data_IF_963419204179
#
_entry.id   IF_963419204179
#
_cell.length_a   1.000
_cell.length_b   1.000
_cell.length_c   1.000
_cell.angle_alpha   90.00
_cell.angle_beta   90.00
_cell.angle_gamma   90.00
#
_symmetry.space_group_name_H-M   'P 1'
#
loop_
_entity.id
_entity.type
_entity.pdbx_description
1 polymer ?
#
# COMPACT_ATOMS: atom_id res chain seq x y z
N UNK A 1 -2.21 16.62 12.61
CA UNK A 1 -3.67 16.98 13.49
C UNK A 1 -4.29 18.19 12.18
N UNK A 2 -5.11 18.15 11.91
CA UNK A 2 -5.58 19.04 10.96
C UNK A 2 -6.43 20.08 11.87
N UNK A 3 -5.99 21.51 12.23
CA UNK A 3 -6.97 22.59 12.79
C UNK A 3 -8.38 22.56 12.98
N UNK A 4 -9.15 22.70 13.57
CA UNK A 4 -10.80 22.97 14.02
C UNK A 4 -11.05 24.12 12.82
N UNK A 5 -10.03 25.06 12.45
CA UNK A 5 -10.30 26.08 11.42
C UNK A 5 -10.84 25.35 9.75
N UNK A 6 -10.46 23.83 9.80
CA UNK A 6 -10.31 23.33 8.44
C UNK A 6 -11.60 22.71 7.97
N UNK A 7 -12.06 22.85 8.80
CA UNK A 7 -13.68 22.21 8.98
C UNK A 7 -14.65 23.37 8.92
N UNK A 8 -14.76 24.71 9.24
CA UNK A 8 -15.23 25.62 9.43
C UNK A 8 -16.27 25.74 8.00
N UNK A 9 -17.50 26.15 8.10
CA UNK A 9 -18.07 26.34 7.46
C UNK A 9 -18.10 24.81 6.14
N UNK A 10 -17.42 23.99 6.25
CA UNK A 10 -17.61 22.57 5.63
C UNK A 10 -18.43 21.50 5.80
N UNK A 11 -19.11 20.71 5.47
CA UNK A 11 -19.61 19.87 5.90
C UNK A 11 -18.64 18.30 6.08
N UNK A 12 -18.79 17.80 7.24
CA UNK A 12 -17.76 16.56 7.06
C UNK A 12 -18.92 15.50 7.45
N UNK A 13 -18.46 14.46 6.72
CA UNK A 13 -19.05 13.47 6.11
C UNK A 13 -18.34 12.33 7.02
N UNK A 14 -18.68 11.41 8.02
CA UNK A 14 -17.99 10.41 8.37
C UNK A 14 -18.52 9.17 8.23
N UNK A 15 -17.77 8.24 7.58
CA UNK A 15 -18.12 7.27 6.99
C UNK A 15 -18.33 6.05 8.10
N UNK A 16 -19.60 5.31 8.24
CA UNK A 16 -19.93 4.68 9.21
C UNK A 16 -19.57 3.05 9.72
N UNK A 17 -18.75 2.32 8.76
CA UNK A 17 -18.64 1.44 8.43
C UNK A 17 -19.10 0.36 9.64
N UNK A 18 -20.57 0.46 9.21
CA UNK A 18 -21.49 -0.78 10.43
C UNK A 18 -21.08 -2.20 10.35
N UNK A 19 -21.58 -2.90 11.37
CA UNK A 19 -20.93 -3.89 11.76
C UNK A 19 -21.19 -5.28 10.72
N UNK A 20 -22.25 -5.18 9.64
CA UNK A 20 -22.98 -5.83 8.73
C UNK A 20 -22.07 -5.12 7.37
N UNK A 21 -21.16 -4.29 7.34
CA UNK A 21 -21.03 -3.63 5.94
C UNK A 21 -19.64 -4.89 5.28
N UNK A 22 -20.01 -4.92 3.78
CA UNK A 22 -19.72 -5.53 3.15
C UNK A 22 -18.28 -5.36 3.37
N UNK A 23 -17.13 -6.73 3.49
CA UNK A 23 -15.65 -7.41 3.20
C UNK A 23 -15.53 -7.19 1.81
N UNK A 24 -14.08 -6.20 2.03
CA UNK A 24 -12.93 -6.46 0.80
C UNK A 24 -11.90 -7.12 1.77
N UNK A 25 -10.84 -8.32 1.41
CA UNK A 25 -10.02 -8.86 2.15
C UNK A 25 -10.10 -8.80 3.84
N UNK A 26 -11.22 -8.83 4.21
CA UNK A 26 -11.45 -8.92 5.70
C UNK A 26 -11.54 -7.55 5.95
N UNK A 27 -11.38 -6.70 5.59
CA UNK A 27 -11.85 -5.41 6.09
C UNK A 27 -13.29 -4.46 5.80
N UNK A 28 -14.02 -3.99 6.19
CA UNK A 28 -15.03 -2.90 6.08
C UNK A 28 -14.64 -2.57 5.44
N UNK A 29 -15.75 -2.43 4.24
CA UNK A 29 -15.93 -1.57 3.13
C UNK A 29 -16.98 -0.35 2.67
N UNK A 30 -16.84 0.58 2.45
CA UNK A 30 -18.26 1.31 1.43
C UNK A 30 -17.76 1.67 0.59
N UNK A 31 -18.77 1.43 -0.31
CA UNK A 31 -18.62 1.80 -1.89
C UNK A 31 -19.13 3.10 -2.24
N UNK A 32 -17.55 4.52 -2.34
CA UNK A 32 -18.00 5.78 -2.38
C UNK A 32 -19.27 6.22 -3.54
N UNK A 33 -19.02 5.75 -4.74
CA UNK A 33 -19.62 6.07 -5.45
C UNK A 33 -21.16 5.25 -6.12
N UNK A 34 -21.28 3.71 -5.36
CA UNK A 34 -22.05 2.77 -5.68
C UNK A 34 -22.28 2.23 -6.86
N UNK A 35 -21.25 2.20 -7.74
CA UNK A 35 -21.20 1.65 -8.89
C UNK A 35 -20.08 0.36 -8.48
N UNK A 36 -19.51 0.28 -7.81
CA UNK A 36 -18.07 -0.38 -7.55
C UNK A 36 -17.17 -0.46 -8.32
N UNK A 37 -16.83 1.15 -8.37
CA UNK A 37 -15.19 1.45 -9.01
C UNK A 37 -14.41 2.10 -8.16
N UNK A 38 -15.01 2.51 -6.63
CA UNK A 38 -14.00 3.06 -5.67
C UNK A 38 -14.42 3.14 -4.52
N UNK A 39 -13.55 2.01 -3.18
CA UNK A 39 -14.42 1.47 -2.13
C UNK A 39 -13.42 2.31 -0.91
N UNK A 40 -13.99 2.61 -0.09
CA UNK A 40 -12.87 3.09 1.15
C UNK A 40 -13.05 1.88 2.17
N UNK A 41 -11.67 1.23 2.78
CA UNK A 41 -11.73 0.03 3.37
C UNK A 41 -11.27 0.90 4.90
N UNK A 42 -12.10 0.00 6.10
CA UNK A 42 -11.48 0.65 7.45
C UNK A 42 -10.17 0.04 7.44
N UNK A 43 -9.57 0.95 8.39
CA UNK A 43 -8.26 -0.19 8.06
C UNK A 43 -7.41 0.62 9.39
N UNK A 44 -8.16 0.62 11.16
CA UNK A 44 -7.23 1.26 11.64
C UNK A 44 -5.89 0.78 12.42
N UNK A 45 -5.17 1.20 13.11
CA UNK A 45 -4.16 0.52 13.85
C UNK A 45 -3.04 2.17 14.24
N UNK A 46 -2.88 2.48 12.28
CA UNK A 46 -1.76 4.06 12.40
C UNK A 46 -2.80 5.24 13.01
N UNK A 47 -3.92 5.50 13.12
CA UNK A 47 -4.96 6.03 13.86
C UNK A 47 -5.68 5.28 13.80
N UNK A 48 -7.05 6.01 15.06
CA UNK A 48 -8.39 5.26 14.87
C UNK A 48 -9.37 5.48 13.28
N UNK A 49 -9.30 6.76 12.58
CA UNK A 49 -10.14 6.98 11.34
C UNK A 49 -9.17 6.50 10.26
N UNK A 50 -7.84 5.53 10.28
CA UNK A 50 -7.04 5.39 9.47
C UNK A 50 -7.91 4.48 8.47
N UNK A 51 -8.17 4.45 6.59
CA UNK A 51 -8.85 4.14 5.89
C UNK A 51 -8.06 3.78 4.53
N UNK A 52 -8.22 3.00 3.53
CA UNK A 52 -7.88 2.30 2.57
C UNK A 52 -8.39 3.15 1.53
N UNK A 53 -8.16 3.48 0.16
CA UNK A 53 -8.87 3.48 -0.96
C UNK A 53 -8.36 2.85 -1.70
N UNK A 54 -9.41 2.15 -2.80
CA UNK A 54 -9.46 0.60 -3.68
C UNK A 54 -10.38 1.06 -4.74
N UNK A 55 -8.86 1.27 -5.72
CA UNK A 55 -10.08 1.91 -7.11
C UNK A 55 -9.68 0.99 -7.99
N UNK A 56 -10.60 0.44 -8.62
CA UNK A 56 -10.82 -0.30 -9.95
C UNK A 56 -10.39 0.43 -11.11
N UNK A 57 -9.50 0.14 -11.68
CA UNK A 57 -8.50 0.31 -12.91
C UNK A 57 -9.24 0.02 -14.28
N UNK A 58 -9.48 -1.44 -13.90
CA UNK A 58 -10.31 -2.14 -15.49
C UNK A 58 -11.79 -2.72 -15.13
N UNK A 59 -12.51 -3.18 -16.35
CA UNK A 59 -14.03 -3.59 -16.42
C UNK A 59 -13.48 -5.24 -15.93
N UNK A 60 -14.64 -5.50 -15.50
CA UNK A 60 -14.99 -7.39 -15.02
C UNK A 60 -14.86 -7.97 -16.36
N UNK A 61 -14.47 -9.09 -16.16
CA UNK A 61 -14.44 -9.84 -15.21
C UNK A 61 -12.83 -9.81 -14.48
N UNK A 62 -11.61 -9.18 -15.20
CA UNK A 62 -10.28 -9.53 -15.17
C UNK A 62 -10.06 -8.07 -14.55
N UNK A 63 -10.84 -7.43 -13.58
CA UNK A 63 -10.65 -6.05 -13.27
C UNK A 63 -9.21 -6.11 -12.34
N UNK A 64 -8.65 -4.66 -12.67
CA UNK A 64 -7.34 -4.81 -11.68
C UNK A 64 -7.62 -3.32 -10.57
N UNK A 65 -6.56 -3.24 -10.13
CA UNK A 65 -7.05 -2.50 -9.02
C UNK A 65 -6.21 -1.93 -8.71
N UNK A 66 -5.94 -0.47 -7.94
CA UNK A 66 -4.90 0.63 -7.39
C UNK A 66 -5.45 0.31 -5.73
N UNK A 67 -4.68 0.26 -5.08
CA UNK A 67 -4.83 0.19 -3.51
C UNK A 67 -4.18 1.74 -2.79
N UNK A 68 -4.37 2.35 -2.77
CA UNK A 68 -3.99 3.65 -1.72
C UNK A 68 -4.05 3.08 -0.49
N UNK A 69 -3.00 2.65 0.08
CA UNK A 69 -3.24 1.87 1.51
C UNK A 69 -1.96 2.82 2.66
N UNK A 70 -2.24 3.89 2.46
CA UNK A 70 -2.03 5.47 3.60
C UNK A 70 -0.84 4.72 4.07
N UNK A 71 -0.95 4.87 5.17
CA UNK A 71 0.15 5.21 6.71
C UNK A 71 0.70 3.69 6.91
N UNK A 72 -0.08 2.46 6.14
CA UNK A 72 -0.27 0.84 6.89
C UNK A 72 1.49 0.57 6.75
N UNK A 73 2.33 1.16 5.71
CA UNK A 73 3.41 1.11 5.61
C UNK A 73 4.23 2.29 5.12
N UNK A 74 5.47 2.66 6.10
CA UNK A 74 6.46 3.74 5.37
C UNK A 74 7.43 3.41 4.75
N UNK A 75 7.42 1.98 4.57
CA UNK A 75 9.03 1.60 3.57
C UNK A 75 8.52 0.06 2.96
N UNK A 76 8.63 -0.29 1.77
CA UNK A 76 8.13 -1.08 0.97
C UNK A 76 8.51 -2.34 1.56
N UNK A 77 9.85 -2.45 2.19
CA UNK A 77 10.41 -2.98 3.06
C UNK A 77 9.72 -4.10 3.88
N UNK A 78 8.57 -3.43 4.29
CA UNK A 78 7.69 -3.85 5.43
C UNK A 78 6.77 -4.66 4.81
N UNK A 79 6.67 -4.78 3.67
CA UNK A 79 5.58 -5.11 2.51
C UNK A 79 6.42 -6.60 2.05
N UNK A 80 8.20 -6.02 1.87
CA UNK A 80 8.39 -7.14 0.61
C UNK A 80 9.95 -7.75 1.06
N UNK A 81 10.65 -8.98 0.49
CA UNK A 81 9.75 -9.74 0.64
C UNK A 81 8.60 -10.56 1.03
N UNK A 82 7.60 -11.39 0.74
CA UNK A 82 6.95 -11.70 1.73
C UNK A 82 7.21 -13.47 0.87
N UNK A 83 6.04 -14.23 2.29
CA UNK A 83 5.70 -15.65 1.76
C UNK A 83 5.27 -15.77 0.31
N UNK A 84 4.02 -14.95 -0.28
CA UNK A 84 3.62 -14.75 -1.27
C UNK A 84 4.46 -14.54 -2.40
N UNK A 85 5.35 -13.48 -2.26
CA UNK A 85 6.37 -12.98 -2.90
C UNK A 85 7.58 -13.25 -2.94
N UNK A 86 8.13 -14.26 -2.45
CA UNK A 86 9.59 -14.05 -2.17
C UNK A 86 10.51 -13.38 -2.87
N UNK A 87 12.06 -12.84 -3.17
CA UNK A 87 12.61 -11.87 -3.58
C UNK A 87 13.34 -13.36 -4.69
N UNK A 88 13.13 -12.45 -6.03
CA UNK A 88 13.43 -13.16 -7.28
C UNK A 88 15.04 -13.20 -7.26
N UNK A 89 15.46 -14.78 -7.64
CA UNK A 89 17.23 -14.90 -7.65
C UNK A 89 17.89 -14.11 -8.12
N UNK A 90 17.80 -13.52 -9.36
CA UNK A 90 18.13 -12.48 -10.72
C UNK A 90 18.46 -11.16 -9.27
N UNK A 91 17.82 -11.06 -8.46
CA UNK A 91 17.54 -9.79 -7.41
C UNK A 91 18.72 -10.03 -6.59
N UNK A 92 18.86 -11.29 -6.14
CA UNK A 92 20.07 -11.70 -4.96
C UNK A 92 21.02 -10.27 -5.15
N UNK A 93 21.73 -10.46 -6.18
CA UNK A 93 23.40 -9.19 -6.51
C UNK A 93 22.99 -7.80 -5.86
N UNK A 94 21.20 -7.24 -6.21
CA UNK A 94 21.21 -5.88 -5.66
C UNK A 94 20.77 -5.28 -3.89
N UNK A 95 20.37 -7.00 -3.27
CA UNK A 95 20.15 -7.03 -1.46
C UNK A 95 22.02 -6.50 -0.87
N UNK A 96 21.44 -5.50 -0.76
CA UNK A 96 22.25 -4.59 0.34
C UNK A 96 22.84 -5.56 1.52
N UNK A 97 24.35 -5.13 1.58
CA UNK A 97 25.43 -6.19 2.48
C UNK A 97 24.25 -6.22 4.15
N UNK A 98 23.70 -5.20 4.72
CA UNK A 98 23.06 -5.19 6.02
C UNK A 98 21.71 -6.20 5.74
N UNK A 99 21.16 -6.51 4.66
CA UNK A 99 20.00 -7.90 4.57
C UNK A 99 20.53 -8.86 4.79
N UNK A 100 21.72 -9.03 4.04
CA UNK A 100 22.21 -10.58 3.70
C UNK A 100 21.87 -11.65 4.52
N UNK A 101 21.49 -11.17 5.69
CA UNK A 101 21.58 -12.44 6.80
C UNK A 101 19.84 -12.30 7.27
N UNK A 102 19.38 -11.78 6.32
CA UNK A 102 17.46 -11.70 5.99
C UNK A 102 17.05 -12.74 5.11
N UNK A 103 15.94 -13.44 5.79
CA UNK A 103 15.12 -14.67 4.78
C UNK A 103 14.42 -13.29 3.98
N UNK A 104 14.32 -14.68 2.35
CA UNK A 104 13.73 -14.13 0.88
C UNK A 104 12.17 -14.45 0.86
N UNK A 105 11.86 -14.91 1.85
CA UNK A 105 10.64 -15.10 1.91
C UNK A 105 9.84 -14.16 3.04
N UNK A 106 10.43 -13.08 4.10
CA UNK A 106 9.69 -12.33 4.49
C UNK A 106 10.28 -10.69 4.58
N UNK A 107 9.89 -10.39 4.72
CA UNK A 107 9.85 -8.49 5.09
C UNK A 107 11.26 -8.03 5.43
N UNK A 108 12.10 -7.81 4.87
CA UNK A 108 13.64 -7.21 5.23
C UNK A 108 13.62 -5.97 6.45
N UNK A 109 11.95 -5.66 6.69
CA UNK A 109 11.81 -4.15 7.67
C UNK A 109 10.86 -5.18 8.15
N UNK A 110 11.25 -5.53 9.93
CA UNK A 110 10.34 -5.67 10.54
C UNK A 110 9.69 -4.56 10.85
N UNK A 111 8.29 -4.63 11.21
CA UNK A 111 7.58 -3.38 11.93
C UNK A 111 8.25 -3.00 13.36
N UNK A 112 7.58 -1.95 14.12
CA UNK A 112 8.13 -1.20 15.10
C UNK A 112 7.75 -2.41 16.11
N UNK A 113 8.76 -2.25 17.13
CA UNK A 113 8.10 -3.02 18.71
C UNK A 113 7.03 -2.38 19.12
N UNK A 114 6.01 -2.86 20.22
CA UNK A 114 4.79 -2.03 21.02
C UNK A 114 5.61 -1.55 21.80
N UNK A 115 5.04 0.63 21.24
CA UNK A 115 5.82 1.33 22.52
C UNK A 115 6.53 2.13 21.24
N UNK A 116 7.36 1.60 20.36
CA UNK A 116 8.33 1.67 19.33
C UNK A 116 7.79 2.82 18.31
N UNK A 117 6.21 2.90 18.26
CA UNK A 117 5.90 3.23 16.74
C UNK A 117 4.79 4.54 17.26
N UNK A 118 4.70 5.03 16.76
CA UNK A 118 3.61 6.17 16.50
C UNK A 118 2.39 5.99 16.45
N UNK A 119 2.03 4.38 16.16
CA UNK A 119 0.80 3.77 16.06
C UNK A 119 -0.86 4.40 17.10
N UNK A 120 -1.52 4.83 16.87
CA UNK A 120 -2.94 4.71 17.87
C UNK A 120 -3.06 2.85 18.49
N UNK A 121 -2.87 1.82 17.89
CA UNK A 121 -2.54 0.78 18.48
C UNK A 121 -2.05 -0.36 17.30
N UNK A 122 -1.06 -0.53 17.89
CA UNK A 122 -0.08 -1.40 17.09
C UNK A 122 -0.50 -2.84 16.69
N UNK A 123 -0.95 -3.77 17.47
CA UNK A 123 -1.88 -5.05 17.53
C UNK A 123 -2.41 -4.88 15.83
N UNK A 124 -3.69 -3.74 16.03
CA UNK A 124 -4.42 -3.38 14.45
C UNK A 124 -3.95 -3.26 13.62
N UNK A 125 -2.78 -2.21 13.91
CA UNK A 125 -1.70 -2.19 12.76
C UNK A 125 -1.23 -2.97 12.04
N UNK A 126 -0.64 -4.13 12.71
CA UNK A 126 -0.14 -5.45 12.52
C UNK A 126 -1.04 -5.38 11.35
N UNK A 127 -2.51 -6.33 11.89
CA UNK A 127 -3.25 -6.94 10.96
C UNK A 127 -3.93 -6.25 10.27
N UNK A 128 -3.76 -4.87 10.16
CA UNK A 128 -3.83 -4.11 8.83
C UNK A 128 -2.57 -4.13 7.91
N UNK A 129 -1.77 -4.58 8.51
CA UNK A 129 -0.53 -4.49 7.57
C UNK A 129 -0.48 -5.95 6.47
N UNK A 130 -0.75 -6.88 7.68
CA UNK A 130 -0.54 -8.41 6.83
C UNK A 130 -2.13 -8.53 6.00
N UNK A 131 -3.03 -7.63 5.99
CA UNK A 131 -4.12 -7.73 5.02
C UNK A 131 -3.67 -7.04 3.56
N UNK A 132 -2.72 -6.11 4.15
CA UNK A 132 -1.72 -5.06 2.88
C UNK A 132 -0.52 -6.07 1.97
N UNK A 133 -0.13 -6.41 2.80
CA UNK A 133 0.62 -7.45 2.15
C UNK A 133 0.44 -8.64 1.44
N UNK A 134 -0.82 -9.13 1.68
CA UNK A 134 -1.77 -10.47 1.15
C UNK A 134 -2.00 -9.68 -0.26
N UNK A 135 -2.73 -8.50 -0.48
CA UNK A 135 -3.00 -7.80 -0.90
C UNK A 135 -1.93 -7.52 -1.87
N UNK A 136 -1.11 -6.75 -1.48
CA UNK A 136 0.04 -6.65 -2.77
C UNK A 136 1.03 -7.80 -3.54
N UNK A 137 0.46 -8.92 -2.44
CA UNK A 137 0.72 -10.32 -3.57
C UNK A 137 0.13 -10.68 -4.75
N UNK A 138 -1.01 -9.82 -4.83
CA UNK A 138 -1.80 -10.16 -5.94
C UNK A 138 -1.52 -9.41 -7.41
N UNK A 139 -1.41 -10.61 -8.52
CA UNK A 139 -1.02 -9.25 -9.71
C UNK A 139 -1.69 -8.35 -10.34
N UNK A 140 -3.13 -8.38 -9.50
CA UNK A 140 -4.21 -7.73 -9.87
C UNK A 140 -4.52 -6.68 -8.89
N UNK A 141 -3.56 -6.45 -7.83
CA UNK A 141 -3.71 -5.45 -7.32
C UNK A 141 -2.35 -4.34 -7.47
N UNK A 142 -2.25 -3.25 -6.97
CA UNK A 142 -0.95 -2.67 -7.16
C UNK A 142 -0.83 -1.41 -5.70
N UNK A 143 -0.17 -1.53 -4.98
CA UNK A 143 -0.37 -0.93 -3.68
C UNK A 143 0.25 0.08 -3.69
N UNK A 144 0.13 0.99 -3.38
CA UNK A 144 0.76 2.20 -3.02
C UNK A 144 0.30 3.18 -2.01
N UNK A 145 1.90 3.09 -1.45
CA UNK A 145 2.24 3.52 0.26
C UNK A 145 2.37 4.78 0.37
N UNK A 146 2.01 6.02 1.05
CA UNK A 146 2.18 7.27 1.27
C UNK A 146 3.46 7.09 1.28
N UNK A 147 4.10 7.08 1.54
CA UNK A 147 5.91 7.32 1.81
C UNK A 147 7.15 6.41 1.70
N UNK A 148 6.49 5.75 -0.41
CA UNK A 148 7.21 4.97 -1.32
C UNK A 148 7.44 5.75 -2.34
N UNK A 149 8.89 6.22 -1.96
CA UNK A 149 9.13 7.50 -3.16
C UNK A 149 10.05 6.21 -4.08
N UNK A 150 9.77 5.04 -4.07
CA UNK A 150 10.21 4.58 -4.88
C UNK A 150 10.13 4.86 -6.52
N UNK A 151 8.36 5.47 -6.47
CA UNK A 151 8.38 6.57 -7.70
C UNK A 151 8.80 7.44 -8.18
N UNK A 152 9.22 7.88 -6.90
CA UNK A 152 10.50 9.59 -7.08
C UNK A 152 11.10 9.88 -8.03
N UNK A 153 11.70 8.90 -8.32
CA UNK A 153 13.02 8.55 -9.38
C UNK A 153 12.19 7.81 -10.47
N UNK A 154 13.68 8.41 -11.48
CA UNK A 154 13.17 7.32 -12.95
C UNK A 154 12.24 6.22 -12.83
N UNK A 155 11.16 6.43 -12.91
CA UNK A 155 10.28 5.06 -13.59
C UNK A 155 10.09 4.31 -14.82
N UNK A 156 11.27 5.07 -15.82
CA UNK A 156 11.50 4.22 -16.47
C UNK A 156 10.06 4.39 -17.59
N UNK A 157 9.75 5.58 -17.51
CA UNK A 157 8.43 6.40 -18.38
C UNK A 157 7.05 5.64 -18.76
N UNK A 158 7.25 4.61 -17.25
CA UNK A 158 6.15 3.87 -17.54
C UNK A 158 5.01 4.26 -16.14
N UNK A 159 5.48 5.45 -15.13
CA UNK A 159 4.54 6.07 -14.18
C UNK A 159 3.56 7.26 -15.62
N UNK A 160 2.09 7.14 -15.07
CA UNK A 160 1.66 8.14 -15.94
C UNK A 160 1.28 9.06 -14.75
N UNK A 161 1.11 10.32 -14.96
CA UNK A 161 1.27 11.75 -13.68
C UNK A 161 -0.05 12.35 -14.05
N UNK A 162 -0.59 13.13 -13.43
CA UNK A 162 -1.79 14.13 -13.58
C UNK A 162 -1.60 15.17 -14.66
N UNK A 163 -2.21 15.32 -16.19
CA UNK A 163 -3.62 14.60 -15.79
C UNK A 163 -4.05 13.19 -16.31
N UNK A 164 -3.20 12.45 -16.73
CA UNK A 164 -3.25 10.99 -17.16
C UNK A 164 -4.16 9.90 -16.25
N UNK A 165 -4.44 9.12 -17.17
CA UNK A 165 -4.99 8.03 -16.09
C UNK A 165 -3.85 6.98 -15.72
N UNK A 166 -4.39 6.50 -14.71
CA UNK A 166 -3.59 5.52 -14.45
C UNK A 166 -3.83 3.68 -14.58
N UNK A 167 -5.24 4.04 -15.15
CA UNK A 167 -5.97 2.36 -15.24
C UNK A 167 -5.14 1.62 -16.10
N UNK A 168 -4.32 1.33 -16.68
CA UNK A 168 -3.23 0.97 -17.91
C UNK A 168 -2.15 0.09 -16.88
N UNK A 169 -2.04 0.43 -15.54
CA UNK A 169 -0.87 0.58 -14.84
C UNK A 169 -0.39 -1.41 -14.82
N UNK A 170 -1.33 -2.06 -14.99
CA UNK A 170 -1.12 -3.56 -14.67
C UNK A 170 -0.63 -4.11 -16.60
N UNK A 171 -0.95 -3.57 -17.92
CA UNK A 171 -0.97 -3.46 -18.73
C UNK A 171 0.76 -3.06 -19.25
N UNK A 172 0.81 -1.88 -18.67
CA UNK A 172 2.40 -1.46 -18.76
C UNK A 172 3.53 -1.75 -18.22
N UNK A 173 3.31 -2.68 -17.15
CA UNK A 173 3.98 -3.67 -16.10
C UNK A 173 4.67 -2.44 -14.84
N UNK A 174 3.59 -1.51 -14.31
CA UNK A 174 4.51 -0.92 -13.14
C UNK A 174 4.66 -1.25 -12.14
N UNK A 175 3.56 -2.04 -11.76
CA UNK A 175 3.67 -2.53 -10.19
C UNK A 175 5.15 -3.54 -10.67
N UNK A 176 5.44 -4.61 -11.44
CA UNK A 176 6.30 -5.63 -11.64
C UNK A 176 7.87 -4.68 -11.94
N UNK A 177 7.85 -3.58 -12.04
CA UNK A 177 8.88 -2.27 -12.36
C UNK A 177 9.07 -1.72 -10.94
N UNK A 178 8.52 -1.20 -10.42
CA UNK A 178 8.53 -0.52 -9.11
C UNK A 178 8.96 -1.88 -7.52
N UNK A 179 7.95 -2.68 -8.16
CA UNK A 179 8.17 -3.97 -6.75
C UNK A 179 9.14 -4.11 -5.90
N UNK A 180 10.44 -3.95 -6.34
CA UNK A 180 11.83 -4.09 -5.89
C UNK A 180 13.22 -2.81 -6.12
N UNK A 181 12.40 -1.44 -6.56
CA UNK A 181 13.17 -0.53 -6.57
C UNK A 181 13.93 0.03 -5.45
N UNK A 182 13.03 -0.49 -4.18
CA UNK A 182 14.26 0.01 -2.72
C UNK A 182 15.42 -1.09 -3.03
N UNK A 183 15.65 -1.71 -3.63
CA UNK A 183 16.93 -2.42 -3.65
C UNK A 183 18.06 -2.01 -4.60
N UNK A 184 17.34 -0.84 -5.45
CA UNK A 184 18.17 -0.31 -6.65
C UNK A 184 19.18 1.13 -5.99
N UNK A 185 20.31 0.94 -6.14
CA UNK A 185 21.05 1.83 -5.42
C UNK A 185 20.84 3.17 -6.38
N UNK A 186 20.79 4.52 -5.41
CA UNK A 186 20.40 5.51 -5.86
C UNK A 186 18.90 5.96 -6.28
N UNK A 187 18.26 5.06 -5.92
CA UNK A 187 16.15 4.89 -5.32
C UNK A 187 16.03 5.74 -3.99
N UNK A 188 15.46 6.72 -3.94
CA UNK A 188 15.15 7.86 -3.01
C UNK A 188 14.89 7.23 -1.51
N UNK A 189 14.23 5.50 -1.94
CA UNK A 189 14.11 4.82 -0.70
C UNK A 189 15.17 3.72 -0.20
N UNK A 190 16.21 3.98 -1.08
CA UNK A 190 17.28 2.95 -0.77
C UNK A 190 18.03 3.74 0.43
N UNK A 191 17.71 2.98 1.79
CA UNK A 191 17.94 3.09 3.24
C UNK A 191 18.36 2.14 3.90
N UNK A 192 19.82 1.62 3.11
CA UNK A 192 20.36 0.43 4.38
C UNK A 192 22.10 0.66 4.53
#
# INVERSE_FOLDING_TARGET
MVPESDFLGREVVEIPFPEHAPLVAGLKSHDYFGDGSFYLLEAPGHCVGHMLGLARTTPSPNASWILMAGDTAHHPAMLRPSPHVPLPAPLEPLVPAALKGCARDAPFMAPPKPGGSIHHDHDVALATLQVVTALDARDDVWVLLSHDGSMDDDVGGRMRWMPEEANKWKEDGVKEYLRWKFLEKGNSVYRW
#
